data_IF_248230856169
#
_entry.id   IF_248230856169
#
_cell.length_a   1.000
_cell.length_b   1.000
_cell.length_c   1.000
_cell.angle_alpha   90.00
_cell.angle_beta   90.00
_cell.angle_gamma   90.00
#
_symmetry.space_group_name_H-M   'P 1'
#
loop_
_entity.id
_entity.type
_entity.pdbx_description
1 polymer ?
#
# COMPACT_ATOMS: atom_id res chain seq x y z
N UNK A 1 -24.74 0.00 -4.04
CA UNK A 1 -24.42 -0.77 -5.45
C UNK A 1 -22.88 -0.97 -5.04
N UNK A 2 -22.47 -1.85 -5.48
CA UNK A 2 -20.85 -2.44 -4.75
C UNK A 2 -19.48 -1.60 -5.24
N UNK A 3 -19.46 -1.31 -6.37
CA UNK A 3 -18.35 -1.20 -7.32
C UNK A 3 -18.36 0.72 -6.31
N UNK A 4 -18.54 1.22 -6.66
CA UNK A 4 -18.74 2.97 -5.92
C UNK A 4 -18.56 2.88 -4.77
N UNK A 5 -18.94 1.84 -3.95
CA UNK A 5 -18.42 1.55 -2.27
C UNK A 5 -17.43 1.30 -2.32
N UNK A 6 -17.14 0.11 -2.67
CA UNK A 6 -15.85 -0.69 -2.20
C UNK A 6 -14.42 0.41 -3.27
N UNK A 7 -15.00 0.75 -4.11
CA UNK A 7 -13.79 1.79 -4.87
C UNK A 7 -13.21 2.73 -4.27
N UNK A 8 -14.29 3.52 -2.76
CA UNK A 8 -14.02 4.34 -2.01
C UNK A 8 -12.47 4.66 -1.08
N UNK A 9 -12.27 3.55 -0.35
CA UNK A 9 -10.83 3.50 0.09
C UNK A 9 -9.27 3.40 -0.74
N UNK A 10 -9.86 3.42 -2.08
CA UNK A 10 -8.70 3.53 -3.06
C UNK A 10 -8.41 5.08 -3.56
N UNK A 11 -9.27 5.64 -3.30
CA UNK A 11 -9.26 7.21 -3.33
C UNK A 11 -8.62 7.82 -2.03
N UNK A 12 -9.35 7.55 -1.29
CA UNK A 12 -9.45 8.21 -0.08
C UNK A 12 -7.91 7.72 1.16
N UNK A 13 -7.50 6.46 0.81
CA UNK A 13 -6.20 6.34 1.31
C UNK A 13 -5.39 7.39 0.41
N UNK A 14 -5.24 7.02 -0.72
CA UNK A 14 -4.15 7.75 -1.47
C UNK A 14 -4.09 9.48 -1.58
N UNK A 15 -5.30 10.07 -0.89
CA UNK A 15 -5.51 11.14 -0.62
C UNK A 15 -4.94 11.80 0.39
N UNK A 16 -5.09 10.42 1.52
CA UNK A 16 -4.68 10.75 2.93
C UNK A 16 -3.08 10.51 3.00
N UNK A 17 -2.74 10.26 2.40
CA UNK A 17 -0.99 9.75 1.78
C UNK A 17 -0.33 10.81 1.24
N UNK A 18 -1.37 11.33 0.67
CA UNK A 18 -1.02 13.09 0.22
C UNK A 18 -0.90 14.07 1.05
N UNK A 19 -2.04 13.80 1.72
CA UNK A 19 -2.18 14.80 2.96
C UNK A 19 -0.99 14.85 4.11
N UNK A 20 -0.80 13.57 4.60
CA UNK A 20 0.10 12.97 5.18
C UNK A 20 1.17 13.36 4.81
N UNK A 21 1.85 14.27 3.77
CA UNK A 21 2.78 14.06 2.86
C UNK A 21 4.31 12.99 2.75
N UNK A 22 3.12 11.38 2.52
CA UNK A 22 4.26 10.78 2.21
C UNK A 22 4.54 10.25 1.33
N UNK A 23 4.44 11.21 0.23
CA UNK A 23 5.32 11.05 -1.24
C UNK A 23 4.35 11.97 -2.23
N UNK A 24 4.94 12.48 -3.15
CA UNK A 24 3.62 13.35 -3.97
C UNK A 24 3.34 12.22 -4.99
N UNK A 25 2.32 13.10 -5.78
CA UNK A 25 1.75 12.60 -6.59
C UNK A 25 2.10 11.55 -7.52
N UNK A 26 2.70 11.89 -8.19
CA UNK A 26 3.13 10.91 -8.94
C UNK A 26 4.67 9.53 -8.70
N UNK A 27 4.82 9.68 -7.36
CA UNK A 27 5.46 8.54 -6.82
C UNK A 27 4.23 7.73 -6.60
N UNK A 28 3.49 8.00 -5.85
CA UNK A 28 2.28 7.42 -5.18
C UNK A 28 1.57 6.72 -6.74
N UNK A 29 1.30 7.59 -7.30
CA UNK A 29 0.74 6.48 -8.71
C UNK A 29 1.84 5.51 -9.37
N UNK A 30 2.99 5.75 -9.00
CA UNK A 30 3.90 5.11 -9.70
C UNK A 30 4.06 3.42 -8.87
N UNK A 31 3.97 3.59 -7.49
CA UNK A 31 3.90 2.75 -6.44
C UNK A 31 2.52 1.98 -6.52
N UNK A 32 1.58 2.85 -7.04
CA UNK A 32 0.39 1.72 -6.90
C UNK A 32 0.36 0.77 -8.19
N UNK A 33 0.38 1.09 -9.79
CA UNK A 33 0.99 0.73 -10.80
C UNK A 33 1.78 -0.50 -10.87
N UNK A 34 3.35 0.27 -10.16
CA UNK A 34 4.25 -0.79 -10.49
C UNK A 34 4.33 -2.02 -9.34
N UNK A 35 3.79 -1.56 -7.71
CA UNK A 35 3.95 -2.39 -6.86
C UNK A 35 2.62 -3.28 -6.78
N UNK A 36 1.74 -2.48 -6.76
CA UNK A 36 0.32 -2.65 -6.65
C UNK A 36 -0.75 -3.48 -7.87
N UNK A 37 0.22 -3.29 -8.35
CA UNK A 37 -0.84 -3.76 -9.94
C UNK A 37 -1.55 -3.36 -10.98
N UNK A 38 -2.95 -2.00 -10.01
CA UNK A 38 -3.32 -1.34 -10.41
C UNK A 38 -3.20 -0.89 -11.74
N UNK A 39 -4.18 -0.86 -13.01
CA UNK A 39 -3.94 -0.10 -14.54
C UNK A 39 -3.42 0.93 -14.31
N UNK A 40 -4.10 2.06 -13.06
CA UNK A 40 -3.81 3.37 -13.23
C UNK A 40 -3.71 4.01 -11.94
N UNK A 41 -2.61 4.70 -11.79
CA UNK A 41 -2.73 5.35 -10.19
C UNK A 41 -3.56 6.07 -9.40
N UNK A 42 -3.60 6.46 -8.15
CA UNK A 42 -5.36 6.86 -7.69
C UNK A 42 -5.30 8.55 -8.34
N UNK A 43 -4.12 8.96 -8.60
CA UNK A 43 -4.37 10.78 -9.06
C UNK A 43 -4.52 10.94 -10.40
N UNK A 44 -3.93 10.17 -11.08
CA UNK A 44 -4.46 9.98 -12.28
C UNK A 44 -5.56 9.57 -12.87
N UNK A 45 -6.10 8.29 -12.06
CA UNK A 45 -7.68 8.07 -11.90
C UNK A 45 -8.77 8.76 -11.49
N UNK A 46 -8.52 10.14 -10.87
CA UNK A 46 -8.92 10.90 -10.33
C UNK A 46 -8.93 12.18 -11.32
N UNK A 47 -8.05 12.59 -11.92
CA UNK A 47 -8.39 13.66 -12.91
C UNK A 47 -8.63 13.11 -14.31
N UNK A 48 -8.70 11.61 -14.60
CA UNK A 48 -9.47 11.38 -15.38
C UNK A 48 -10.81 10.92 -15.48
N UNK A 49 -11.17 10.93 -14.68
CA UNK A 49 -12.63 10.46 -13.90
C UNK A 49 -13.11 12.15 -13.97
N UNK A 50 -12.36 12.83 -13.17
CA UNK A 50 -12.98 14.84 -13.26
C UNK A 50 -13.00 14.82 -11.58
N UNK A 51 -12.66 15.59 -10.90
CA UNK A 51 -12.42 16.06 -9.21
C UNK A 51 -13.84 16.26 -8.67
N UNK A 52 -14.60 17.26 -9.31
CA UNK A 52 -15.77 17.38 -9.40
C UNK A 52 -16.76 16.20 -9.43
N UNK A 53 -16.47 15.32 -10.32
CA UNK A 53 -17.58 14.29 -10.46
C UNK A 53 -16.61 12.92 -9.24
N UNK A 54 -15.80 12.78 -9.02
CA UNK A 54 -15.05 11.99 -8.06
C UNK A 54 -15.79 12.16 -6.70
N UNK A 55 -15.67 13.41 -6.33
CA UNK A 55 -15.66 14.09 -5.05
C UNK A 55 -17.53 14.19 -4.94
N UNK A 56 -18.03 14.15 -5.64
CA UNK A 56 -19.49 14.88 -5.71
C UNK A 56 -20.38 12.74 -5.08
N UNK A 57 -19.72 12.23 -5.95
CA UNK A 57 -19.86 10.57 -5.56
C UNK A 57 -19.46 10.14 -3.78
N UNK A 58 -17.82 10.66 -3.71
CA UNK A 58 -17.33 10.57 -2.16
C UNK A 58 -18.15 11.20 -0.89
N UNK A 59 -19.11 12.53 -1.82
CA UNK A 59 -19.95 13.13 -0.85
C UNK A 59 -21.18 12.26 -0.37
N UNK A 60 -21.49 12.11 -1.33
CA UNK A 60 -22.82 11.16 -1.84
C UNK A 60 -22.85 9.88 -1.03
N UNK A 61 -21.77 9.28 -0.99
CA UNK A 61 -21.72 8.16 -0.40
C UNK A 61 -21.36 8.25 0.95
N UNK A 62 -20.90 9.53 1.44
CA UNK A 62 -20.56 9.63 3.07
C UNK A 62 -21.64 9.95 3.29
N UNK A 63 -22.71 10.79 2.99
CA UNK A 63 -23.78 11.47 3.38
C UNK A 63 -25.11 10.42 3.62
N UNK A 64 -24.83 9.27 2.50
CA UNK A 64 -25.87 8.45 2.93
C UNK A 64 -25.32 7.05 3.97
N UNK A 65 -24.37 7.40 4.34
CA UNK A 65 -24.06 6.32 5.09
C UNK A 65 -23.90 7.09 6.63
N UNK A 66 -24.64 8.76 6.90
CA UNK A 66 -24.57 8.99 7.90
C UNK A 66 -23.44 10.29 8.33
N UNK A 67 -22.40 10.15 7.72
CA UNK A 67 -20.98 10.86 7.88
C UNK A 67 -20.14 9.60 8.16
N UNK A 68 -20.23 8.79 7.96
CA UNK A 68 -19.73 7.53 8.57
C UNK A 68 -17.96 8.46 8.30
N UNK A 69 -16.78 8.13 9.38
CA UNK A 69 -15.38 9.07 8.62
C UNK A 69 -14.55 7.69 8.06
N UNK A 70 -15.19 6.43 7.62
CA UNK A 70 -14.35 6.14 6.63
C UNK A 70 -14.73 6.58 5.26
N UNK A 71 -15.78 7.11 5.35
CA UNK A 71 -16.62 7.85 3.40
C UNK A 71 -15.79 9.35 3.60
N UNK A 72 -15.61 9.66 4.45
CA UNK A 72 -14.92 11.04 4.89
C UNK A 72 -14.71 11.49 3.46
N UNK A 73 -14.79 12.63 3.01
CA UNK A 73 -13.98 13.48 1.65
C UNK A 73 -13.20 13.84 2.28
N UNK A 74 -12.21 14.69 1.03
CA UNK A 74 -10.86 14.90 1.14
C UNK A 74 -10.47 15.99 1.06
N UNK A 75 -10.42 17.33 1.94
CA UNK A 75 -9.79 18.32 1.69
C UNK A 75 -9.00 19.12 0.83
N UNK A 76 -7.87 17.98 0.36
CA UNK A 76 -7.01 18.53 -0.71
C UNK A 76 -8.32 18.18 -1.79
N UNK A 77 -9.18 17.19 -2.25
CA UNK A 77 -10.12 16.90 -3.28
C UNK A 77 -10.76 18.25 -3.49
N UNK A 78 -11.12 18.95 -2.11
CA UNK A 78 -12.48 20.09 -2.35
C UNK A 78 -11.59 21.21 -2.41
N UNK A 79 -10.32 21.61 -2.30
CA UNK A 79 -10.40 23.18 -2.25
C UNK A 79 -9.52 22.54 -3.64
N UNK A 80 -8.78 21.51 -4.84
CA UNK A 80 -9.15 21.61 -6.10
C UNK A 80 -10.14 21.60 -6.81
N UNK A 81 -11.53 21.46 -6.58
CA UNK A 81 -12.40 21.08 -7.13
C UNK A 81 -12.84 23.07 -7.42
N UNK A 82 -12.69 23.42 -5.63
CA UNK A 82 -13.13 24.88 -5.62
C UNK A 82 -12.50 25.73 -6.61
N UNK A 83 -11.47 25.47 -7.19
CA UNK A 83 -10.22 26.28 -7.68
C UNK A 83 -10.18 25.78 -9.24
N UNK A 84 -11.49 25.12 -9.47
CA UNK A 84 -11.77 25.06 -10.88
C UNK A 84 -10.89 24.10 -11.39
N UNK A 85 -9.72 23.01 -10.73
CA UNK A 85 -8.87 21.97 -11.57
C UNK A 85 -9.40 20.79 -11.22
N UNK A 86 -10.37 20.50 -12.59
CA UNK A 86 -11.08 19.45 -12.72
C UNK A 86 -10.69 18.41 -13.11
N UNK A 87 -9.55 18.66 -13.19
CA UNK A 87 -8.43 16.92 -14.20
C UNK A 87 -8.13 17.53 -15.44
N UNK A 88 -7.93 16.21 -16.23
CA UNK A 88 -7.47 16.32 -17.41
C UNK A 88 -9.22 17.39 -18.47
N UNK A 89 -10.31 17.40 -18.11
CA UNK A 89 -11.27 17.91 -18.38
C UNK A 89 -10.96 19.60 -18.45
N UNK A 90 -10.45 19.99 -17.44
CA UNK A 90 -9.71 21.59 -17.28
C UNK A 90 -8.55 22.09 -17.40
N UNK A 91 -7.63 20.95 -17.98
CA UNK A 91 -5.65 20.96 -18.57
C UNK A 91 -5.46 20.90 -17.30
N UNK A 92 -6.06 20.74 -15.65
CA UNK A 92 -5.17 20.56 -14.19
C UNK A 92 -6.64 20.13 -13.38
N UNK A 93 -5.64 19.22 -12.56
CA UNK A 93 -6.33 18.33 -11.53
C UNK A 93 -5.08 18.43 -10.58
N UNK A 94 -4.39 16.92 -10.06
CA UNK A 94 -3.14 16.91 -9.39
C UNK A 94 -1.93 17.01 -10.27
N UNK A 95 -2.32 16.39 -12.15
CA UNK A 95 -1.21 16.86 -12.63
C UNK A 95 -1.83 18.52 -13.27
N UNK A 96 -1.11 18.89 -14.28
CA UNK A 96 -1.09 19.89 -15.77
C UNK A 96 -0.97 19.22 -16.81
N UNK A 97 -2.17 19.06 -17.63
CA UNK A 97 -2.27 18.63 -18.86
C UNK A 97 -2.12 19.65 -20.06
N UNK A 98 -1.22 20.80 -20.05
CA UNK A 98 -1.47 21.78 -20.61
C UNK A 98 0.21 21.81 -21.44
N UNK A 99 0.58 20.69 -21.97
CA UNK A 99 1.95 20.53 -22.59
C UNK A 99 3.32 20.50 -21.78
N UNK A 100 3.24 20.80 -19.96
CA UNK A 100 4.03 20.68 -19.17
C UNK A 100 4.65 19.22 -19.50
N UNK A 101 5.77 19.09 -18.84
CA UNK A 101 6.59 17.89 -18.26
C UNK A 101 5.82 16.94 -17.33
N UNK A 102 4.97 15.80 -17.72
CA UNK A 102 4.87 15.11 -16.14
C UNK A 102 5.72 14.94 -14.96
N UNK A 103 5.22 15.18 -14.28
CA UNK A 103 6.16 14.72 -13.26
C UNK A 103 6.94 13.18 -12.87
N UNK A 104 7.73 12.82 -12.29
CA UNK A 104 8.35 11.63 -12.44
C UNK A 104 8.39 11.30 -11.26
N UNK A 105 7.95 9.85 -10.81
CA UNK A 105 8.19 8.88 -9.49
C UNK A 105 9.69 9.16 -9.31
N UNK A 106 9.55 9.92 -7.71
CA UNK A 106 10.86 9.98 -7.14
C UNK A 106 11.24 8.84 -6.54
N UNK A 107 12.73 8.29 -7.35
CA UNK A 107 13.37 7.05 -7.56
C UNK A 107 14.73 7.36 -6.53
N UNK A 108 14.65 6.98 -5.78
CA UNK A 108 16.09 6.44 -4.85
C UNK A 108 17.48 6.29 -6.22
N UNK A 109 18.31 7.36 -5.74
CA UNK A 109 19.35 7.11 -7.00
C UNK A 109 20.10 5.32 -6.58
N UNK A 110 20.73 5.04 -7.41
CA UNK A 110 21.33 3.72 -7.66
C UNK A 110 22.49 3.47 -6.66
N UNK A 111 22.30 2.92 -5.50
CA UNK A 111 23.53 2.27 -4.14
C UNK A 111 24.30 1.92 -5.22
N UNK A 112 25.70 2.19 -4.42
CA UNK A 112 26.86 1.48 -4.46
C UNK A 112 26.65 -0.40 -4.16
N UNK A 113 27.88 -1.03 -4.64
CA UNK A 113 27.70 -2.61 -4.44
C UNK A 113 27.61 -3.20 -3.15
N UNK A 114 26.86 -3.98 -3.02
CA UNK A 114 26.62 -5.14 -1.90
C UNK A 114 27.71 -5.98 -1.50
N UNK A 115 28.63 -5.99 -1.92
CA UNK A 115 29.41 -7.47 -2.40
C UNK A 115 30.29 -7.69 -1.26
N UNK A 116 30.46 -6.39 0.12
CA UNK A 116 30.99 -7.04 1.44
C UNK A 116 29.72 -7.11 2.56
N UNK A 117 28.24 -7.05 2.39
CA UNK A 117 27.62 -7.29 3.19
C UNK A 117 26.51 -8.41 3.02
N UNK A 118 26.85 -9.00 4.10
CA UNK A 118 26.09 -10.00 4.56
C UNK A 118 24.41 -10.09 4.44
N UNK A 119 23.99 -11.22 3.10
CA UNK A 119 22.53 -10.92 2.66
C UNK A 119 21.82 -12.59 3.40
N UNK A 120 21.18 -11.90 4.73
CA UNK A 120 20.52 -13.01 5.15
C UNK A 120 18.77 -12.83 5.18
N UNK A 121 18.26 -14.17 4.82
CA UNK A 121 16.90 -14.09 4.49
C UNK A 121 16.05 -15.66 5.40
N UNK A 122 14.98 -15.02 5.75
CA UNK A 122 14.47 -15.94 6.50
C UNK A 122 13.41 -16.47 4.99
N UNK A 123 12.60 -17.09 5.74
CA UNK A 123 11.24 -18.14 5.05
C UNK A 123 10.18 -17.05 4.97
N UNK A 124 9.71 -17.10 3.40
CA UNK A 124 8.03 -16.51 3.43
C UNK A 124 8.40 -16.24 2.05
N UNK A 125 6.79 -15.41 1.22
CA UNK A 125 6.74 -15.18 0.19
C UNK A 125 7.63 -14.58 -0.58
N UNK A 126 8.04 -13.35 0.08
CA UNK A 126 8.73 -12.02 -0.35
C UNK A 126 9.55 -12.43 -0.01
N UNK A 127 10.54 -13.02 0.83
CA UNK A 127 11.84 -13.37 0.73
C UNK A 127 12.26 -14.84 -0.28
N UNK A 128 11.80 -15.22 -0.52
CA UNK A 128 11.98 -16.72 -1.56
C UNK A 128 11.85 -15.96 -3.32
N UNK A 129 10.61 -14.27 -2.96
CA UNK A 129 10.87 -13.96 -4.75
C UNK A 129 12.31 -12.93 -4.23
N UNK A 130 12.88 -12.44 -3.39
CA UNK A 130 14.08 -11.80 -3.48
C UNK A 130 15.28 -12.94 -3.97
N UNK A 131 14.90 -13.75 -3.11
CA UNK A 131 16.17 -14.76 -3.41
C UNK A 131 15.84 -15.25 -4.53
N UNK A 132 14.38 -16.07 -5.46
CA UNK A 132 14.88 -16.08 -6.67
C UNK A 132 15.65 -15.21 -7.44
N UNK A 133 15.12 -13.52 -7.13
CA UNK A 133 16.04 -12.52 -8.14
C UNK A 133 17.19 -12.15 -8.22
N UNK A 134 17.72 -12.78 -6.99
CA UNK A 134 19.22 -12.46 -6.62
C UNK A 134 20.27 -13.43 -7.18
N UNK A 135 19.63 -14.92 -6.98
CA UNK A 135 20.14 -16.23 -7.73
C UNK A 135 20.20 -15.89 -8.99
N UNK A 136 19.25 -15.16 -9.91
CA UNK A 136 19.46 -15.07 -11.01
C UNK A 136 20.51 -14.03 -11.84
N UNK A 137 20.89 -13.14 -10.35
CA UNK A 137 21.81 -12.51 -10.68
C UNK A 137 23.08 -12.27 -10.27
N UNK A 138 23.22 -13.93 -9.66
CA UNK A 138 24.41 -14.61 -9.30
C UNK A 138 24.93 -13.83 -7.99
N UNK A 139 23.83 -13.20 -6.81
CA UNK A 139 24.41 -12.56 -5.42
C UNK A 139 24.07 -13.74 -4.63
N UNK A 140 25.12 -14.30 -3.71
CA UNK A 140 25.67 -15.10 -2.67
C UNK A 140 24.19 -14.33 -1.26
N UNK A 141 23.75 -15.36 -0.94
CA UNK A 141 23.17 -15.01 0.04
C UNK A 141 23.04 -16.54 1.58
N UNK A 142 22.78 -16.05 2.64
CA UNK A 142 22.78 -17.03 3.67
C UNK A 142 21.00 -17.57 3.82
N UNK A 143 20.89 -18.37 3.96
CA UNK A 143 19.32 -18.56 4.48
C UNK A 143 19.30 -18.37 6.25
N UNK A 144 18.31 -17.74 6.74
CA UNK A 144 17.40 -17.72 7.62
C UNK A 144 16.53 -18.62 8.04
N UNK A 145 16.04 -19.56 8.96
CA UNK A 145 14.79 -20.22 9.45
C UNK A 145 13.68 -19.12 9.34
N UNK A 146 13.03 -19.57 10.34
CA UNK A 146 11.81 -18.58 10.74
C UNK A 146 12.31 -17.58 11.81
N UNK A 147 12.12 -16.58 11.21
CA UNK A 147 12.06 -15.30 12.45
C UNK A 147 11.48 -14.93 13.79
N UNK A 148 11.19 -15.09 14.64
CA UNK A 148 10.50 -14.67 15.91
C UNK A 148 10.06 -13.36 15.87
N UNK A 149 10.65 -11.95 15.26
CA UNK A 149 9.99 -10.98 15.04
C UNK A 149 9.35 -10.64 13.62
N UNK A 150 9.26 -11.68 12.65
CA UNK A 150 8.93 -11.13 11.08
C UNK A 150 10.04 -10.59 10.24
N UNK A 151 10.78 -10.48 10.56
CA UNK A 151 11.83 -10.01 9.40
C UNK A 151 12.26 -11.03 8.31
N UNK A 152 11.65 -10.29 7.02
CA UNK A 152 12.37 -10.96 5.81
C UNK A 152 13.57 -11.29 5.10
N UNK A 153 14.46 -10.08 5.91
CA UNK A 153 15.99 -9.83 5.10
C UNK A 153 16.83 -9.32 6.14
N UNK A 154 18.02 -9.56 6.42
CA UNK A 154 19.28 -8.81 6.66
C UNK A 154 19.86 -7.92 5.77
N UNK A 155 20.66 -7.32 5.51
CA UNK A 155 21.49 -6.47 4.40
C UNK A 155 22.81 -5.89 5.72
N UNK A 156 23.92 -5.98 5.76
CA UNK A 156 24.13 -5.89 6.39
C UNK A 156 24.00 -5.61 8.38
N UNK A 157 23.67 -3.95 8.34
CA UNK A 157 23.43 -4.14 9.69
C UNK A 157 21.94 -3.65 9.21
N UNK A 158 21.17 -3.04 8.40
CA UNK A 158 20.12 -3.24 8.07
C UNK A 158 19.28 -4.42 8.49
N UNK A 159 17.74 -3.83 8.73
CA UNK A 159 16.78 -5.15 9.44
C UNK A 159 15.69 -4.79 8.47
N UNK A 160 14.95 -5.60 7.34
CA UNK A 160 14.40 -5.45 6.90
C UNK A 160 12.77 -5.98 7.12
N UNK A 161 11.25 -5.26 7.27
CA UNK A 161 10.02 -6.62 7.16
C UNK A 161 9.12 -5.63 6.40
N UNK A 162 8.22 -6.55 5.80
CA UNK A 162 7.04 -6.27 5.22
C UNK A 162 6.12 -5.17 6.46
N UNK A 163 5.53 -4.11 5.76
CA UNK A 163 4.63 -3.01 6.74
C UNK A 163 3.60 -3.94 7.50
N UNK A 164 3.67 -3.55 8.71
CA UNK A 164 2.16 -4.77 9.49
C UNK A 164 0.76 -3.65 10.23
N UNK A 165 1.47 -2.24 9.58
CA UNK A 165 0.09 -1.18 9.79
C UNK A 165 0.82 0.17 10.79
N UNK A 166 2.16 -0.50 11.27
CA UNK A 166 2.54 0.61 11.99
C UNK A 166 3.97 1.08 11.05
N UNK A 167 4.59 2.16 11.72
CA UNK A 167 5.38 2.92 11.09
C UNK A 167 6.57 2.31 11.57
N UNK A 168 7.94 2.38 10.59
CA UNK A 168 9.11 2.01 10.78
C UNK A 168 9.49 2.37 12.41
N UNK A 169 9.27 3.57 12.77
CA UNK A 169 9.90 4.01 14.29
C UNK A 169 9.52 3.26 14.91
N UNK A 170 8.03 3.54 15.04
CA UNK A 170 7.27 2.39 16.11
C UNK A 170 8.22 0.90 16.28
N UNK A 171 7.83 0.24 14.97
CA UNK A 171 8.35 -0.78 14.95
C UNK A 171 10.22 -1.22 15.76
N UNK A 172 10.38 -0.15 15.45
CA UNK A 172 11.83 -0.13 15.52
C UNK A 172 11.99 0.11 17.15
N UNK A 173 11.25 1.25 17.52
CA UNK A 173 11.78 1.14 19.30
C UNK A 173 10.88 0.05 20.02
N UNK A 174 9.44 -0.93 19.67
CA UNK A 174 9.36 -2.02 19.97
C UNK A 174 9.81 -3.39 19.99
N UNK A 175 10.94 -3.06 19.11
CA UNK A 175 11.43 -4.64 18.93
C UNK A 175 12.86 -4.26 19.26
N UNK A 176 13.25 -3.13 19.70
CA UNK A 176 14.78 -2.51 20.31
C UNK A 176 15.85 -2.69 18.69
N UNK A 177 15.12 -2.44 17.63
CA UNK A 177 16.21 -2.98 16.11
C UNK A 177 15.61 -1.41 15.35
N UNK A 178 17.18 -0.87 15.78
CA UNK A 178 17.26 0.52 15.41
C UNK A 178 17.07 0.93 13.68
N UNK A 179 17.75 0.04 13.19
CA UNK A 179 17.61 -0.11 11.58
C UNK A 179 17.58 -0.66 11.00
N UNK A 180 15.76 -0.49 11.60
CA UNK A 180 14.21 -1.05 10.85
C UNK A 180 14.14 -0.42 9.21
N UNK A 181 14.15 -1.35 7.98
CA UNK A 181 12.90 -0.65 7.44
C UNK A 181 12.35 -1.73 7.27
N UNK A 182 11.28 -0.50 6.57
CA UNK A 182 9.61 -1.44 6.09
C UNK A 182 9.80 -1.46 4.82
N UNK A 183 9.19 -2.07 4.21
CA UNK A 183 8.87 -2.31 2.24
C UNK A 183 7.32 -2.58 2.09
N UNK A 184 6.85 -1.98 1.47
CA UNK A 184 5.70 -1.57 1.09
C UNK A 184 5.05 -2.81 0.57
N UNK A 185 3.38 -3.44 0.45
CA UNK A 185 3.30 -4.69 -0.08
C UNK A 185 3.15 -4.20 -1.74
N UNK A 186 3.97 -5.23 -2.24
CA UNK A 186 3.24 -5.58 -3.75
C UNK A 186 2.36 -6.84 -3.91
N UNK A 187 1.89 -6.64 -5.02
CA UNK A 187 0.52 -7.72 -5.40
C UNK A 187 1.38 -9.27 -5.97
N UNK A 188 2.90 -9.03 -6.57
CA UNK A 188 3.82 -10.26 -6.94
C UNK A 188 5.05 -9.61 -6.87
N UNK A 189 5.87 -9.58 -5.87
CA UNK A 189 7.21 -9.32 -5.88
C UNK A 189 8.62 -10.19 -6.80
N UNK A 190 7.77 -11.14 -7.81
CA UNK A 190 8.53 -11.96 -8.70
C UNK A 190 8.71 -10.92 -10.30
N UNK A 191 7.33 -9.88 -10.17
CA UNK A 191 7.36 -9.36 -11.31
C UNK A 191 7.06 -7.81 -11.51
N UNK A 192 6.93 -7.31 -9.93
CA UNK A 192 6.90 -6.24 -9.83
C UNK A 192 8.20 -4.97 -9.99
N UNK A 193 8.00 -4.05 -10.59
CA UNK A 193 9.27 -3.54 -11.12
C UNK A 193 9.91 -2.18 -9.86
N UNK A 194 8.92 -1.80 -9.20
CA UNK A 194 9.01 -1.00 -8.17
C UNK A 194 8.79 -1.81 -6.80
N UNK A 195 9.21 -0.70 -5.43
CA UNK A 195 8.94 -1.05 -3.96
C UNK A 195 8.87 0.07 -3.47
N UNK A 196 8.24 1.06 -2.58
CA UNK A 196 7.77 1.25 -1.77
C UNK A 196 8.54 0.92 -0.23
N UNK A 197 9.48 1.66 0.16
CA UNK A 197 10.22 1.79 1.42
C UNK A 197 9.85 2.97 2.39
N UNK A 198 10.02 2.54 3.27
CA UNK A 198 10.16 3.73 5.32
C UNK A 198 10.98 3.25 5.56
N UNK A 199 11.58 4.51 6.32
CA UNK A 199 13.33 3.81 7.61
C UNK A 199 12.78 4.67 8.36
N UNK A 200 13.27 3.92 9.29
CA UNK A 200 12.72 4.30 10.75
C UNK A 200 13.51 5.59 11.13
N UNK A 201 13.54 6.67 11.93
CA UNK A 201 13.97 8.05 12.40
C UNK A 201 15.64 7.23 13.26
N UNK A 202 15.42 6.83 13.86
CA UNK A 202 16.55 5.92 14.42
C UNK A 202 17.48 4.95 13.67
N UNK A 203 17.01 4.72 12.27
CA UNK A 203 17.30 4.40 11.30
C UNK A 203 19.00 5.22 10.75
N UNK A 204 20.35 4.12 10.67
CA UNK A 204 21.31 5.00 10.37
C UNK A 204 21.36 4.99 8.76
N UNK A 205 21.73 6.05 8.58
CA UNK A 205 22.12 6.44 6.73
C UNK A 205 22.45 5.34 6.33
N UNK A 206 23.48 4.52 6.34
CA UNK A 206 24.49 3.43 6.34
C UNK A 206 23.34 2.31 6.14
N UNK A 207 22.25 1.90 6.79
CA UNK A 207 21.31 0.86 6.62
C UNK A 207 20.49 1.13 5.36
N UNK A 208 20.11 2.14 5.56
CA UNK A 208 18.94 2.95 4.53
C UNK A 208 19.90 2.64 3.28
N UNK A 209 21.12 2.79 3.17
CA UNK A 209 21.55 2.81 2.09
C UNK A 209 21.76 0.95 0.95
N UNK A 210 22.15 0.09 2.52
CA UNK A 210 22.30 -1.19 2.27
C UNK A 210 20.99 -1.82 1.93
N UNK A 211 20.00 -1.12 2.49
CA UNK A 211 18.80 -1.70 2.39
C UNK A 211 18.68 -1.75 0.80
N UNK A 212 18.49 -0.25 0.73
CA UNK A 212 18.28 0.31 -0.74
C UNK A 212 18.81 -0.98 -1.72
N UNK A 213 20.16 -0.96 -1.78
CA UNK A 213 21.34 -0.96 -2.40
C UNK A 213 20.58 -3.16 -3.01
N UNK A 214 20.18 -3.84 -1.60
CA UNK A 214 19.12 -4.68 -1.76
C UNK A 214 18.23 -4.83 -2.48
N UNK A 215 17.61 -3.98 -2.50
CA UNK A 215 16.29 -4.09 -3.32
C UNK A 215 16.38 -3.71 -4.64
N UNK A 216 17.24 -2.69 -5.01
CA UNK A 216 18.05 -2.03 -6.53
C UNK A 216 19.14 -3.44 -6.96
N UNK A 217 19.49 -4.67 -6.66
CA UNK A 217 19.97 -5.40 -6.64
C UNK A 217 19.43 -6.65 -6.60
N UNK A 218 17.73 -7.12 -6.35
CA UNK A 218 16.80 -7.93 -6.86
C UNK A 218 16.20 -7.21 -8.16
N UNK A 219 16.54 -5.85 -8.56
CA UNK A 219 16.18 -5.55 -9.90
C UNK A 219 14.61 -4.48 -9.30
N UNK A 220 14.34 -3.88 -8.43
CA UNK A 220 13.75 -2.90 -8.16
C UNK A 220 13.89 -1.46 -8.12
N UNK A 221 13.23 -0.68 -8.85
CA UNK A 221 13.36 0.84 -8.57
C UNK A 221 12.85 0.70 -6.97
N UNK A 222 13.27 2.18 -6.40
CA UNK A 222 13.13 2.17 -5.02
C UNK A 222 12.40 3.55 -4.84
N UNK A 223 11.29 3.66 -4.66
CA UNK A 223 10.74 4.98 -3.80
C UNK A 223 10.97 4.94 -2.28
N UNK A 224 11.30 5.93 -1.80
CA UNK A 224 11.18 6.03 -0.19
C UNK A 224 9.78 7.17 -0.01
N UNK A 225 9.24 6.65 1.00
CA UNK A 225 8.12 7.50 1.59
C UNK A 225 8.53 8.17 2.84
N UNK A 226 7.75 8.87 3.10
CA UNK A 226 7.84 9.57 4.83
C UNK A 226 7.48 8.08 5.50
N UNK A 227 7.95 8.33 6.70
CA UNK A 227 7.07 6.96 8.24
C UNK A 227 5.93 7.13 8.19
N UNK A 228 4.93 6.62 7.57
CA UNK A 228 3.77 6.48 7.34
C UNK A 228 3.33 5.38 8.10
N UNK A 229 2.39 5.39 8.88
CA UNK A 229 1.61 4.01 8.71
C UNK A 229 0.77 3.61 8.13
N UNK A 230 1.66 1.78 7.66
CA UNK A 230 0.85 0.96 6.73
C UNK A 230 1.68 1.08 4.97
N UNK A 231 2.41 2.18 4.83
CA UNK A 231 2.41 3.01 3.89
C UNK A 231 1.53 2.58 2.20
N UNK A 232 1.76 3.04 1.30
CA UNK A 232 0.82 2.90 0.12
C UNK A 232 -0.43 1.67 0.09
N UNK A 233 0.61 0.75 -0.59
CA UNK A 233 -0.52 -0.47 -0.87
C UNK A 233 -0.86 -1.23 -0.28
N UNK A 234 -0.02 -1.76 0.86
CA UNK A 234 -0.79 -2.40 1.98
C UNK A 234 -1.79 -1.65 3.04
N UNK A 235 -1.98 -0.05 3.12
CA UNK A 235 -2.92 0.55 3.55
C UNK A 235 -4.05 0.50 2.79
N UNK A 236 -4.09 0.52 1.68
CA UNK A 236 -4.96 0.50 0.55
C UNK A 236 -6.18 -0.93 0.35
N UNK A 237 -4.85 -1.90 -0.03
CA UNK A 237 -5.44 -2.98 -0.24
C UNK A 237 -6.73 -3.67 1.15
N UNK A 238 -5.81 -3.28 2.07
CA UNK A 238 -6.46 -3.63 3.56
C UNK A 238 -7.79 -3.09 3.88
N UNK A 239 -7.86 -1.57 3.32
CA UNK A 239 -9.06 -1.17 3.72
C UNK A 239 -10.04 -1.01 2.27
N UNK A 240 -9.04 -1.38 1.02
CA UNK A 240 -10.51 -2.02 0.30
C UNK A 240 -11.05 -3.53 0.58
N UNK A 241 -10.26 -4.65 0.91
CA UNK A 241 -10.67 -5.40 1.46
C UNK A 241 -11.42 -5.61 2.77
N UNK A 242 -11.03 -4.46 3.95
CA UNK A 242 -12.35 -4.45 5.05
C UNK A 242 -13.42 -3.94 4.45
N UNK A 243 -13.56 -3.00 3.25
CA UNK A 243 -14.55 -2.47 2.96
C UNK A 243 -15.58 -3.83 1.89
N UNK A 244 -15.31 -4.37 1.24
CA UNK A 244 -15.56 -5.53 0.90
C UNK A 244 -16.26 -6.70 1.67
N UNK A 245 -15.74 -6.60 2.77
CA UNK A 245 -15.88 -7.57 3.78
C UNK A 245 -17.17 -7.04 4.79
N UNK A 246 -17.34 -5.85 5.11
CA UNK A 246 -18.33 -4.87 5.66
C UNK A 246 -19.53 -5.39 4.26
N UNK A 247 -19.54 -4.94 2.78
CA UNK A 247 -20.50 -4.92 2.16
C UNK A 247 -21.21 -6.67 1.88
N UNK A 248 -20.07 -7.19 1.85
CA UNK A 248 -20.55 -8.88 2.58
C UNK A 248 -21.40 -9.05 3.55
N UNK A 249 -20.80 -8.65 4.64
CA UNK A 249 -21.47 -8.92 6.05
C UNK A 249 -23.01 -8.13 6.20
N UNK A 250 -22.82 -6.89 5.47
CA UNK A 250 -24.21 -6.49 5.04
C UNK A 250 -25.44 -6.66 4.19
N UNK A 251 -25.08 -8.31 3.54
CA UNK A 251 -25.34 -8.60 2.49
C UNK A 251 -25.93 -8.04 1.35
N UNK A 252 -25.25 -6.90 0.90
CA UNK A 252 -25.04 -6.60 -0.11
C UNK A 252 -24.71 -7.21 -1.74
N UNK A 253 -23.95 -8.53 -1.21
CA UNK A 253 -23.35 -9.06 -2.30
C UNK A 253 -22.86 -10.38 -1.47
N UNK A 254 -22.64 -11.73 -2.10
CA UNK A 254 -21.75 -12.35 -1.78
C UNK A 254 -19.83 -11.99 -2.21
N UNK A 255 -19.27 -13.12 -1.18
CA UNK A 255 -17.57 -13.20 -1.67
C UNK A 255 -17.28 -13.00 -2.91
N UNK A 256 -17.85 -13.44 -3.98
CA UNK A 256 -17.09 -14.16 -5.40
C UNK A 256 -17.70 -12.61 -6.43
N UNK A 257 -19.51 -12.33 -6.02
CA UNK A 257 -19.44 -10.92 -6.52
C UNK A 257 -19.05 -9.71 -6.30
N UNK A 258 -18.53 -9.59 -5.13
CA UNK A 258 -17.51 -8.31 -4.85
C UNK A 258 -16.40 -9.00 -5.50
N UNK A 259 -15.54 -9.73 -5.33
CA UNK A 259 -14.69 -9.93 -6.35
C UNK A 259 -14.61 -9.36 -7.53
N UNK A 260 -15.47 -10.34 -8.32
CA UNK A 260 -15.75 -9.90 -9.48
C UNK A 260 -16.10 -8.74 -10.35
N UNK A 261 -17.20 -8.18 -9.28
CA UNK A 261 -17.46 -6.33 -9.87
C UNK A 261 -16.55 -5.60 -9.77
N UNK A 262 -15.54 -5.83 -9.06
CA UNK A 262 -14.05 -5.10 -8.62
C UNK A 262 -13.32 -5.01 -9.89
N UNK A 263 -12.95 -6.79 -10.48
CA UNK A 263 -12.21 -6.70 -11.30
C UNK A 263 -12.62 -6.41 -12.67
N UNK A 264 -13.77 -6.26 -12.80
CA UNK A 264 -14.54 -6.29 -13.87
C UNK A 264 -14.94 -4.54 -13.89
N UNK A 265 -15.70 -4.05 -13.14
CA UNK A 265 -15.76 -2.75 -13.28
C UNK A 265 -14.99 -1.63 -12.83
N UNK A 266 -13.48 -1.98 -12.26
CA UNK A 266 -12.35 -0.50 -11.97
C UNK A 266 -10.92 -1.50 -12.22
N UNK A 267 -11.22 -2.75 -13.00
CA UNK A 267 -9.83 -3.44 -13.50
C UNK A 267 -8.89 -3.54 -12.40
N UNK A 268 -9.52 -4.54 -11.52
CA UNK A 268 -8.21 -4.59 -10.39
C UNK A 268 -7.52 -5.87 -10.98
N UNK A 269 -6.73 -5.95 -10.23
CA UNK A 269 -6.22 -6.81 -10.56
C UNK A 269 -6.13 -8.33 -9.82
N UNK A 270 -6.49 -8.10 -8.64
CA UNK A 270 -7.30 -9.40 -8.20
C UNK A 270 -8.60 -8.72 -7.25
N UNK A 271 -9.29 -9.41 -7.00
CA UNK A 271 -10.92 -9.42 -6.27
C UNK A 271 -10.18 -8.84 -4.54
N UNK A 272 -10.95 -7.84 -3.77
CA UNK A 272 -10.42 -7.81 -2.55
C UNK A 272 -10.59 -8.47 -1.39
N UNK A 273 -11.28 -9.33 -1.87
CA UNK A 273 -11.55 -10.88 -1.01
C UNK A 273 -10.03 -11.91 -0.83
N UNK A 274 -9.69 -11.79 -2.33
CA UNK A 274 -9.03 -12.52 -2.66
C UNK A 274 -7.71 -12.03 -2.46
N UNK A 275 -7.13 -10.85 -2.59
CA UNK A 275 -6.07 -10.02 -2.62
C UNK A 275 -5.77 -10.22 -0.88
N UNK A 276 -7.23 -10.17 -0.15
CA UNK A 276 -7.15 -10.37 1.61
C UNK A 276 -6.56 -11.94 2.01
N UNK A 277 -7.18 -13.30 1.07
CA UNK A 277 -6.92 -14.09 1.46
C UNK A 277 -5.28 -14.65 1.20
N UNK A 278 -4.63 -14.11 0.06
CA UNK A 278 -3.46 -13.71 -0.55
C UNK A 278 -2.21 -13.41 0.66
N UNK A 279 -2.79 -11.97 1.12
CA UNK A 279 -2.01 -11.62 2.16
C UNK A 279 -1.73 -12.44 3.60
N UNK A 280 -3.00 -12.84 3.36
CA UNK A 280 -3.45 -13.61 5.05
C UNK A 280 -4.02 -12.51 5.81
N UNK A 281 -5.13 -13.23 6.22
CA UNK A 281 -6.18 -12.36 6.55
C UNK A 281 -5.98 -12.26 8.38
N UNK A 282 -5.37 -12.76 9.31
CA UNK A 282 -4.27 -12.44 10.03
C UNK A 282 -3.59 -11.12 10.11
N UNK A 283 -2.70 -11.13 8.49
CA UNK A 283 -2.13 -9.57 8.28
C UNK A 283 -3.25 -8.89 7.68
N UNK A 284 -4.07 -9.26 7.15
CA UNK A 284 -4.67 -7.81 6.98
C UNK A 284 -5.51 -6.79 8.38
N UNK A 285 -5.95 -8.33 9.17
CA UNK A 285 -6.42 -7.43 10.67
C UNK A 285 -5.56 -7.10 11.53
N UNK A 286 -4.41 -7.36 11.09
CA UNK A 286 -3.60 -6.61 11.92
C UNK A 286 -3.02 -5.46 11.61
N UNK A 287 -2.81 -5.21 10.29
CA UNK A 287 -2.55 -3.99 9.65
C UNK A 287 -3.85 -3.03 10.21
N UNK A 288 -5.20 -3.38 9.98
CA UNK A 288 -5.91 -2.27 10.67
C UNK A 288 -6.51 -2.29 11.78
N UNK A 289 -5.82 -3.21 12.56
CA UNK A 289 -5.76 -2.29 13.71
C UNK A 289 -5.19 -1.60 14.60
N UNK A 290 -3.85 -2.16 13.77
CA UNK A 290 -2.23 -1.01 14.11
C UNK A 290 -2.62 0.76 13.85
N UNK A 291 -3.47 0.56 12.38
CA UNK A 291 -3.85 1.75 11.39
C UNK A 291 -4.82 2.33 12.49
N UNK A 292 -5.77 1.29 13.12
CA UNK A 292 -6.79 2.00 13.89
C UNK A 292 -6.11 2.43 15.74
N UNK A 293 -5.35 1.89 15.77
CA UNK A 293 -4.32 2.41 17.09
C UNK A 293 -3.58 3.00 17.05
N UNK A 294 -3.09 3.62 16.32
CA UNK A 294 -2.06 4.94 15.47
C UNK A 294 -2.90 5.94 15.48
N UNK A 295 -4.32 5.92 14.53
CA UNK A 295 -4.95 7.08 14.17
C UNK A 295 -5.94 7.43 15.47
N UNK A 296 -6.05 6.47 16.24
CA UNK A 296 -7.49 6.12 17.45
C UNK A 296 -8.93 6.97 16.33
N UNK A 297 -8.74 6.59 14.94
CA UNK A 297 -10.08 6.72 14.03
C UNK A 297 -11.16 5.69 14.23
N UNK A 298 -12.17 5.93 13.92
CA UNK A 298 -13.18 4.63 13.30
C UNK A 298 -13.06 3.76 12.27
N UNK A 299 -12.29 5.39 11.28
CA UNK A 299 -12.54 4.49 9.92
C UNK A 299 -11.59 3.69 9.55
N UNK A 300 -10.41 3.28 10.61
CA UNK A 300 -9.65 1.45 10.26
C UNK A 300 -10.17 0.50 11.16
N UNK A 301 -11.28 0.60 11.62
CA UNK A 301 -12.22 -0.43 12.44
C UNK A 301 -12.34 -1.37 11.79
N UNK A 302 -12.09 -2.61 11.54
CA UNK A 302 -12.13 -3.62 11.59
C UNK A 302 -13.77 -4.47 11.61
N UNK A 303 -13.81 -4.93 9.75
CA UNK A 303 -14.67 -5.58 9.49
C UNK A 303 -15.64 -6.91 10.54
N UNK A 304 -16.46 -6.83 10.83
CA UNK A 304 -16.91 -7.81 12.08
C UNK A 304 -16.90 -9.55 11.13
N UNK A 305 -17.20 -9.54 9.82
CA UNK A 305 -16.60 -10.82 8.93
C UNK A 305 -15.49 -11.07 8.95
N UNK A 306 -14.54 -9.93 8.87
CA UNK A 306 -12.90 -10.31 8.66
C UNK A 306 -12.45 -10.80 9.54
N UNK A 307 -12.93 -10.12 11.02
CA UNK A 307 -12.61 -10.86 12.09
C UNK A 307 -13.19 -12.56 12.31
N UNK A 308 -14.19 -12.53 12.18
CA UNK A 308 -14.88 -13.98 12.23
C UNK A 308 -14.33 -14.85 11.01
N UNK A 309 -13.96 -14.68 9.96
CA UNK A 309 -13.18 -15.77 9.24
C UNK A 309 -11.76 -15.27 9.80
N UNK A 310 -11.17 -14.62 10.83
CA UNK A 310 -9.66 -15.13 11.35
C UNK A 310 -9.69 -15.91 12.40
N UNK A 311 -10.74 -15.77 13.26
CA UNK A 311 -10.65 -16.22 15.02
C UNK A 311 -11.79 -17.68 14.28
N UNK A 312 -11.92 -17.81 13.42
CA UNK A 312 -12.61 -19.24 12.88
C UNK A 312 -11.73 -19.86 12.02
N UNK A 313 -10.60 -19.36 11.73
CA UNK A 313 -9.59 -20.07 10.82
C UNK A 313 -10.26 -20.85 9.02
N UNK A 314 -11.07 -19.28 8.42
CA UNK A 314 -11.87 -19.78 7.75
C UNK A 314 -11.53 -18.66 6.77
N UNK A 315 -11.76 -19.16 5.27
CA UNK A 315 -11.25 -18.00 4.41
C UNK A 315 -12.45 -17.51 3.61
N UNK A 316 -12.85 -16.64 2.82
CA UNK A 316 -14.17 -15.67 2.73
C UNK A 316 -14.60 -16.66 1.63
N UNK A 317 -14.08 -17.50 0.52
CA UNK A 317 -13.80 -18.03 -0.04
C UNK A 317 -14.10 -20.04 -0.29
N UNK A 318 -14.42 -19.96 1.39
CA UNK A 318 -14.81 -21.06 1.63
C UNK A 318 -15.82 -21.47 1.29
#
# INVERSE_FOLDING_TARGET
>A
FIVNRVARPYYGEALRLLDEGAGDAATLDAIFREAGGFRMGPFELMDLIGLDVNLAVSKSVWSAFYNDPRYAPSLIQEDLVAAGFLGRKSGRGFYRYDDAPRPQANTLPTQADLSSAPLIFAEGSLAESLRSRLQARGLPFQPAGTTPDGRFAEAGSAVLYLTDGRTASERAARKGVSNTVLVDLALDYGSASRLAIAAAEQCSPAAIETAVALLQSAGFAVSKLADVPGLAVMRSVCMLANEAADAVYQQVCDAHAVDQAMCLGTNYPLGPLAWAERIGLKQVRRVLANLAATYGEDRYRVSPLLARKVFSRKTFHA
#
